data_IF_922497948784
#
_entry.id   IF_922497948784
#
_cell.length_a   1.000
_cell.length_b   1.000
_cell.length_c   1.000
_cell.angle_alpha   90.00
_cell.angle_beta   90.00
_cell.angle_gamma   90.00
#
_symmetry.space_group_name_H-M   'P 1'
#
loop_
_entity.id
_entity.type
_entity.pdbx_description
1 polymer ?
#
# COMPACT_ATOMS: atom_id res chain seq x y z
N UNK A 1 38.40 -48.01 28.94
CA UNK A 1 37.94 -47.64 29.77
C UNK A 1 38.11 -46.33 29.85
N UNK A 2 37.41 -45.69 30.18
CA UNK A 2 36.99 -44.09 29.75
C UNK A 2 37.45 -43.10 29.81
N UNK A 3 37.67 -42.26 29.00
CA UNK A 3 37.61 -40.70 29.87
C UNK A 3 36.99 -39.94 28.53
N UNK A 4 35.79 -39.46 29.56
CA UNK A 4 34.75 -38.61 28.70
C UNK A 4 35.56 -37.14 28.55
N UNK A 5 35.61 -36.58 27.25
CA UNK A 5 35.71 -35.13 27.51
C UNK A 5 34.53 -34.67 26.24
N UNK A 6 33.81 -34.09 26.95
CA UNK A 6 32.78 -33.76 26.19
C UNK A 6 32.70 -32.61 25.26
N UNK A 7 33.26 -32.43 24.11
CA UNK A 7 33.50 -31.42 22.93
C UNK A 7 32.20 -30.84 22.67
N UNK A 8 31.15 -30.17 23.57
CA UNK A 8 30.28 -29.50 23.57
C UNK A 8 30.22 -28.65 21.93
N UNK A 9 29.59 -29.42 20.91
CA UNK A 9 29.15 -28.91 19.97
C UNK A 9 28.11 -27.84 20.02
N UNK A 10 28.66 -26.76 20.56
CA UNK A 10 27.67 -25.75 20.79
C UNK A 10 27.05 -25.54 18.96
N UNK A 11 25.53 -25.87 18.82
CA UNK A 11 25.20 -25.30 17.63
C UNK A 11 25.04 -23.56 17.77
N UNK A 12 25.76 -22.84 17.39
CA UNK A 12 25.72 -21.61 17.37
C UNK A 12 24.62 -21.29 16.26
N UNK A 13 23.22 -21.69 17.08
CA UNK A 13 21.96 -21.23 16.55
C UNK A 13 22.09 -19.75 16.57
N UNK A 14 22.20 -18.74 15.59
CA UNK A 14 22.56 -17.49 15.75
C UNK A 14 21.10 -17.14 15.99
N UNK A 15 20.89 -16.46 17.14
CA UNK A 15 19.39 -15.56 17.14
C UNK A 15 18.72 -15.41 16.26
N UNK A 16 17.46 -15.60 16.09
CA UNK A 16 16.73 -14.75 14.79
C UNK A 16 16.93 -13.12 15.16
N UNK A 17 17.55 -12.54 14.12
CA UNK A 17 17.98 -11.37 13.51
C UNK A 17 16.32 -10.88 14.10
N UNK A 18 15.58 -10.41 15.17
CA UNK A 18 14.92 -9.41 15.32
C UNK A 18 15.28 -8.16 15.18
N UNK A 19 14.77 -7.59 13.74
CA UNK A 19 15.05 -6.67 13.20
C UNK A 19 13.55 -5.84 13.72
N UNK A 20 13.74 -4.82 14.48
CA UNK A 20 12.87 -3.99 15.40
C UNK A 20 12.12 -3.48 14.57
N UNK A 21 11.90 -3.34 12.77
CA UNK A 21 11.33 -2.89 12.39
C UNK A 21 9.74 -3.18 11.53
N UNK A 22 9.75 -4.74 11.77
CA UNK A 22 8.39 -5.19 11.26
C UNK A 22 7.29 -5.41 12.01
N UNK A 23 7.47 -5.43 13.67
CA UNK A 23 6.43 -5.37 14.38
C UNK A 23 5.42 -4.08 14.37
N UNK A 24 5.92 -2.92 13.65
CA UNK A 24 5.12 -1.47 13.65
C UNK A 24 4.96 -1.43 12.00
N UNK A 25 5.39 -1.83 11.25
CA UNK A 25 5.29 -1.80 10.04
C UNK A 25 3.31 -1.67 9.50
N UNK A 26 2.93 -2.41 9.82
CA UNK A 26 1.34 -1.82 9.59
C UNK A 26 0.66 -0.54 9.76
N UNK A 27 0.78 -0.21 11.32
CA UNK A 27 0.80 1.20 11.77
C UNK A 27 1.22 2.09 10.94
N UNK A 28 2.32 2.20 10.28
CA UNK A 28 3.17 3.15 9.74
C UNK A 28 2.32 2.99 8.59
N UNK A 29 1.72 1.77 7.56
CA UNK A 29 1.83 1.77 5.90
C UNK A 29 0.32 2.38 6.21
N UNK A 30 -0.34 2.35 6.74
CA UNK A 30 -2.10 2.87 6.77
C UNK A 30 -1.80 4.28 6.58
N UNK A 31 -1.22 5.20 7.16
CA UNK A 31 -1.28 6.67 6.75
C UNK A 31 -0.48 6.90 5.41
N UNK A 32 0.52 6.18 5.17
CA UNK A 32 0.77 6.31 3.53
C UNK A 32 -0.06 5.61 2.51
N UNK A 33 -0.76 4.70 2.74
CA UNK A 33 -1.76 4.19 1.81
C UNK A 33 -2.56 5.07 1.52
N UNK A 34 -3.26 6.04 2.77
CA UNK A 34 -4.45 6.91 2.88
C UNK A 34 -3.74 8.13 1.65
N UNK A 35 -2.38 8.62 2.06
CA UNK A 35 -1.94 9.53 1.46
C UNK A 35 -1.07 9.58 -0.04
N UNK A 36 -1.15 8.43 0.15
CA UNK A 36 -0.54 7.69 -1.68
C UNK A 36 -2.16 8.09 -2.47
N UNK A 37 -3.29 7.45 -1.86
CA UNK A 37 -4.60 7.74 -2.92
C UNK A 37 -5.10 9.19 -2.53
N UNK A 38 -4.71 9.76 -1.73
CA UNK A 38 -5.30 11.12 -1.87
C UNK A 38 -4.15 11.94 -2.62
N UNK A 39 -3.37 12.45 -2.75
CA UNK A 39 -2.42 13.16 -3.09
C UNK A 39 -1.50 12.71 -4.19
N UNK A 40 -1.39 11.27 -4.37
CA UNK A 40 -0.60 10.66 -5.84
C UNK A 40 -1.78 10.21 -6.48
N UNK A 41 -2.92 9.92 -6.85
CA UNK A 41 -3.91 9.44 -7.50
C UNK A 41 -5.06 10.98 -7.53
N UNK A 42 -5.97 11.25 -6.13
CA UNK A 42 -7.11 12.16 -6.45
C UNK A 42 -6.11 13.25 -7.08
N UNK A 43 -5.22 13.98 -6.11
CA UNK A 43 -5.01 14.96 -6.33
C UNK A 43 -4.21 15.26 -8.04
N UNK A 44 -3.55 14.49 -8.72
CA UNK A 44 -2.82 14.44 -9.83
C UNK A 44 -3.72 14.49 -10.32
N UNK A 45 -4.98 13.62 -10.59
CA UNK A 45 -6.43 13.53 -11.34
C UNK A 45 -6.99 15.37 -11.18
N UNK A 46 -6.85 15.93 -10.47
CA UNK A 46 -7.77 17.70 -10.06
C UNK A 46 -6.78 18.02 -10.31
N UNK A 47 -5.44 18.30 -9.97
CA UNK A 47 -4.68 18.95 -10.93
C UNK A 47 -3.07 18.54 -10.98
N UNK A 48 -2.97 18.16 -12.68
CA UNK A 48 -2.11 17.46 -12.88
C UNK A 48 -1.14 18.64 -13.57
N UNK A 49 0.25 18.04 -13.44
CA UNK A 49 1.20 19.06 -13.74
C UNK A 49 0.83 19.11 -15.27
N UNK A 50 0.64 20.39 -15.78
CA UNK A 50 0.81 20.31 -17.49
C UNK A 50 1.17 20.05 -18.37
N UNK A 51 2.39 20.14 -17.99
CA UNK A 51 3.59 18.81 -19.06
C UNK A 51 3.20 17.79 -19.16
N UNK A 52 2.88 17.26 -17.71
CA UNK A 52 2.40 15.40 -17.75
C UNK A 52 1.09 15.46 -17.95
N UNK A 53 0.75 15.85 -18.19
CA UNK A 53 -0.98 16.19 -18.19
C UNK A 53 -1.38 14.32 -18.82
N UNK A 54 -1.30 14.73 -20.01
CA UNK A 54 -1.50 13.60 -20.74
C UNK A 54 -1.64 12.08 -20.62
N UNK A 55 0.20 12.16 -19.79
CA UNK A 55 0.90 10.62 -19.59
C UNK A 55 -0.04 10.47 -18.26
N UNK A 56 0.00 11.28 -17.49
CA UNK A 56 -1.11 10.94 -16.11
C UNK A 56 -2.69 10.61 -16.53
N UNK A 57 -3.60 11.25 -17.55
CA UNK A 57 -4.56 10.75 -18.10
C UNK A 57 -4.69 9.39 -18.24
N UNK A 58 -2.95 8.79 -19.46
CA UNK A 58 -2.99 7.80 -20.00
C UNK A 58 -3.01 6.40 -19.33
N UNK A 59 -2.03 7.22 -18.17
CA UNK A 59 -1.83 5.89 -17.06
C UNK A 59 -3.31 5.58 -16.49
N UNK A 60 -3.82 6.54 -15.99
CA UNK A 60 -5.16 6.30 -14.94
C UNK A 60 -6.12 5.87 -15.91
N UNK A 61 -6.08 6.13 -17.47
CA UNK A 61 -7.28 5.35 -17.87
C UNK A 61 -6.81 3.66 -18.57
N UNK A 62 -5.43 3.47 -18.43
CA UNK A 62 -5.26 1.73 -19.04
C UNK A 62 -5.24 1.24 -17.91
N UNK A 63 -5.09 1.87 -16.69
CA UNK A 63 -4.81 0.97 -15.09
C UNK A 63 -5.82 1.15 -14.24
N UNK A 64 -6.90 1.71 -14.71
CA UNK A 64 -8.26 1.99 -14.10
C UNK A 64 -8.85 0.70 -13.54
N UNK A 65 -8.91 -0.27 -13.97
CA UNK A 65 -9.51 -1.11 -13.22
C UNK A 65 -8.72 -1.77 -12.43
N UNK A 66 -7.21 -2.15 -12.85
CA UNK A 66 -5.91 -2.43 -11.49
C UNK A 66 -5.86 -1.37 -10.33
N UNK A 67 -6.01 -0.23 -10.30
CA UNK A 67 -5.75 0.79 -9.22
C UNK A 67 -7.00 0.71 -8.75
N UNK A 68 -7.97 0.54 -8.75
CA UNK A 68 -9.36 0.45 -8.28
C UNK A 68 -9.68 -0.86 -7.68
N UNK A 69 -8.70 -1.91 -7.89
CA UNK A 69 -8.89 -3.28 -7.33
C UNK A 69 -8.29 -3.26 -6.28
N UNK A 70 -6.57 -2.49 -6.68
CA UNK A 70 -5.24 -2.46 -5.36
C UNK A 70 -6.01 -1.49 -4.80
N UNK A 71 -6.89 -0.64 -4.22
CA UNK A 71 -7.32 0.37 -3.55
C UNK A 71 -7.85 -0.39 -2.79
N UNK A 72 -9.63 -0.98 -3.77
CA UNK A 72 -10.58 -2.06 -2.43
C UNK A 72 -9.30 -2.88 -1.89
N UNK A 73 -8.56 -3.38 -2.42
CA UNK A 73 -7.82 -4.48 -1.50
C UNK A 73 -7.32 -3.83 -0.59
N UNK A 74 -6.51 -2.72 -0.55
CA UNK A 74 -5.59 -2.09 0.70
C UNK A 74 -7.18 -1.78 1.66
N UNK A 75 -8.32 -1.19 1.22
CA UNK A 75 -9.45 -1.05 2.19
C UNK A 75 -9.96 -1.87 2.69
N UNK A 76 -9.97 -3.34 2.31
CA UNK A 76 -10.17 -4.57 2.63
C UNK A 76 -9.48 -4.98 3.87
N UNK A 77 -8.23 -4.95 3.61
CA UNK A 77 -6.76 -5.49 4.77
C UNK A 77 -7.62 -5.81 5.80
N UNK A 78 -7.38 -7.21 6.59
CA UNK A 78 -8.10 -7.52 8.01
C UNK A 78 -7.29 -6.69 8.85
N UNK A 79 -6.08 -6.46 8.78
CA UNK A 79 -4.76 -5.75 9.40
C UNK A 79 -5.23 -4.32 10.06
N UNK A 80 -6.05 -3.41 9.00
CA UNK A 80 -6.83 -2.52 9.16
C UNK A 80 -7.33 -1.81 10.29
N UNK A 81 -6.63 -0.93 10.96
CA UNK A 81 -7.52 -0.19 11.97
C UNK A 81 -8.99 0.01 11.36
N UNK A 82 -10.24 0.09 12.38
CA UNK A 82 -11.46 0.88 11.42
C UNK A 82 -11.72 2.22 11.21
N UNK A 83 -10.99 2.78 11.61
CA UNK A 83 -10.78 4.55 10.81
C UNK A 83 -10.44 4.26 10.15
N UNK A 84 -8.77 3.85 9.92
CA UNK A 84 -8.52 3.84 8.57
C UNK A 84 -9.44 2.91 7.35
N UNK A 85 -10.06 1.99 8.07
CA UNK A 85 -10.65 1.55 6.63
C UNK A 85 -11.59 2.00 6.05
N UNK A 86 -12.52 3.21 6.89
CA UNK A 86 -13.53 3.94 6.79
C UNK A 86 -13.30 5.11 5.96
N UNK A 87 -12.09 5.18 6.60
CA UNK A 87 -11.20 6.45 5.33
C UNK A 87 -10.95 6.13 3.74
N UNK A 88 -10.54 5.03 3.91
CA UNK A 88 -10.17 3.96 2.41
C UNK A 88 -11.09 4.32 1.66
N UNK A 89 -12.51 3.73 2.12
CA UNK A 89 -13.54 3.34 1.79
C UNK A 89 -14.08 4.87 1.64
N UNK A 90 -14.41 5.81 1.73
CA UNK A 90 -14.58 7.40 1.09
C UNK A 90 -13.34 7.76 0.37
N UNK A 91 -11.90 7.38 0.24
CA UNK A 91 -11.10 7.92 -0.67
C UNK A 91 -11.41 7.17 -2.13
N UNK A 92 -11.50 5.51 -1.89
CA UNK A 92 -12.48 4.88 -3.24
C UNK A 92 -13.26 5.59 -3.93
N UNK A 93 -14.45 6.16 -2.78
CA UNK A 93 -15.84 6.67 -3.94
C UNK A 93 -14.95 8.15 -4.39
N UNK A 94 -14.16 8.83 -3.50
CA UNK A 94 -14.21 9.98 -4.40
C UNK A 94 -12.66 9.62 -5.31
N UNK A 95 -11.92 8.81 -5.44
CA UNK A 95 -10.99 8.43 -6.66
C UNK A 95 -11.69 7.93 -7.73
N UNK A 96 -13.19 6.94 -7.66
CA UNK A 96 -14.24 6.41 -8.76
C UNK A 96 -15.12 8.15 -9.27
N UNK A 97 -15.18 8.58 -8.37
CA UNK A 97 -15.80 10.17 -9.10
C UNK A 97 -14.88 10.96 -9.91
N UNK A 98 -13.25 11.39 -9.04
CA UNK A 98 -12.39 12.20 -9.75
C UNK A 98 -12.06 11.24 -11.41
N UNK A 99 -12.62 9.85 -11.27
CA UNK A 99 -12.06 8.58 -12.72
C UNK A 99 -13.10 9.36 -13.43
N UNK A 100 -14.15 9.12 -12.95
CA UNK A 100 -15.27 9.53 -14.02
C UNK A 100 -15.35 11.05 -14.49
N UNK A 101 -15.24 12.12 -13.63
CA UNK A 101 -15.33 12.96 -13.44
C UNK A 101 -14.10 13.57 -15.01
N UNK A 102 -12.53 13.06 -14.81
CA UNK A 102 -11.89 13.59 -15.97
C UNK A 102 -11.14 12.24 -16.74
N UNK A 103 -11.86 11.08 -17.07
CA UNK A 103 -12.00 10.46 -17.69
C UNK A 103 -13.22 9.47 -18.25
N UNK A 104 -13.89 10.18 -19.34
CA UNK A 104 -15.13 9.55 -19.59
C UNK A 104 -14.68 8.30 -19.69
N UNK A 105 -15.53 7.42 -19.38
CA UNK A 105 -15.56 6.09 -19.92
C UNK A 105 -16.05 5.94 -21.89
N UNK A 106 -15.21 6.01 -22.91
CA UNK A 106 -15.30 6.43 -23.96
C UNK A 106 -16.43 5.45 -24.29
N UNK A 107 -17.07 5.55 -25.44
CA UNK A 107 -18.64 5.07 -25.77
C UNK A 107 -18.31 4.64 -26.89
#
# INVERSE_FOLDING_TARGET
>A
RECTAGVFLGSFRAPPVLTPGWADAAGYNEPLREATVRYAMIEQLRSPVPELRDAIFAHFRLRRAAILANVRRMASDPKNSKAHASNMAALVRQLEEALNANLPAEA
#
